data_IF_532121862871
#
_entry.id   IF_532121862871
#
_cell.length_a   1.000
_cell.length_b   1.000
_cell.length_c   1.000
_cell.angle_alpha   90.00
_cell.angle_beta   90.00
_cell.angle_gamma   90.00
#
_symmetry.space_group_name_H-M   'P 1'
#
loop_
_entity.id
_entity.type
_entity.pdbx_description
1 polymer ?
#
# COMPACT_ATOMS: atom_id res chain seq x y z
N UNK A 1 22.38 -1.59 -4.23
CA UNK A 1 20.69 -1.07 -3.45
C UNK A 1 19.85 -1.04 -4.53
N UNK A 2 18.61 -1.53 -4.41
CA UNK A 2 17.56 -1.45 -5.12
C UNK A 2 16.86 -0.19 -4.51
N UNK A 3 16.62 1.46 -4.91
CA UNK A 3 15.94 2.23 -4.82
C UNK A 3 14.34 2.45 -5.29
N UNK A 4 13.98 2.72 -3.89
CA UNK A 4 12.89 2.09 -3.45
C UNK A 4 11.55 3.17 -4.69
N UNK A 5 12.05 3.85 -5.51
CA UNK A 5 11.16 4.22 -6.72
C UNK A 5 11.15 3.49 -7.92
N UNK A 6 11.94 2.54 -8.11
CA UNK A 6 12.74 1.98 -9.18
C UNK A 6 11.27 0.86 -9.73
N UNK A 7 9.78 0.60 -9.16
CA UNK A 7 8.98 -0.31 -9.73
C UNK A 7 7.75 0.87 -9.15
N UNK A 8 7.59 1.68 -9.91
CA UNK A 8 6.43 2.04 -10.17
C UNK A 8 5.21 1.69 -10.55
N UNK A 9 3.81 1.83 -9.72
CA UNK A 9 2.46 1.47 -10.54
C UNK A 9 1.67 2.55 -9.96
N UNK A 10 0.39 2.28 -10.60
CA UNK A 10 -0.91 3.21 -10.28
C UNK A 10 -1.92 1.98 -9.33
N UNK A 11 -1.82 2.39 -8.39
CA UNK A 11 -2.57 1.52 -7.26
C UNK A 11 -4.12 1.48 -7.55
N UNK A 12 -4.77 2.53 -7.82
CA UNK A 12 -6.29 2.98 -8.13
C UNK A 12 -6.32 4.23 -8.51
N UNK A 13 -7.25 4.50 -9.13
CA UNK A 13 -7.88 6.38 -8.71
C UNK A 13 -9.25 6.23 -8.52
N UNK A 14 -9.60 7.35 -7.88
CA UNK A 14 -11.30 7.35 -6.88
C UNK A 14 -11.53 8.11 -7.06
N UNK A 15 -12.70 8.97 -7.38
CA UNK A 15 -13.48 10.31 -7.59
C UNK A 15 -14.18 10.78 -6.32
N UNK A 16 -14.00 9.53 -5.44
CA UNK A 16 -14.34 9.98 -3.69
C UNK A 16 -12.85 10.16 -2.97
N UNK A 17 -11.58 10.25 -4.14
CA UNK A 17 -11.05 10.07 -3.01
C UNK A 17 -9.98 9.49 -1.93
N UNK A 18 -10.32 8.06 -2.52
CA UNK A 18 -10.08 6.77 -1.05
C UNK A 18 -9.42 5.96 -1.99
N UNK A 19 -8.54 5.34 -1.48
CA UNK A 19 -8.56 3.37 -1.25
C UNK A 19 -8.12 2.62 -0.10
N UNK A 20 -8.74 2.07 -0.19
CA UNK A 20 -8.98 0.66 0.27
C UNK A 20 -8.25 -0.55 0.76
N UNK A 21 -7.43 -0.86 1.84
CA UNK A 21 -6.75 -1.67 2.00
C UNK A 21 -6.73 -3.12 2.73
N UNK A 22 -7.10 -3.87 2.23
CA UNK A 22 -7.72 -4.91 2.65
C UNK A 22 -6.78 -6.33 2.61
N UNK A 23 -6.78 -6.82 4.02
CA UNK A 23 -5.48 -8.02 4.04
C UNK A 23 -5.74 -8.65 5.47
N UNK A 24 -4.93 -10.00 5.12
CA UNK A 24 -4.68 -10.69 6.86
C UNK A 24 -3.81 -10.04 7.40
N UNK A 25 -4.36 -10.10 8.95
CA UNK A 25 -3.67 -9.49 10.07
C UNK A 25 -3.69 -10.83 11.09
N UNK A 26 -2.62 -10.28 12.23
CA UNK A 26 -2.50 -11.78 12.91
C UNK A 26 -3.43 -11.77 13.84
N UNK A 27 -3.81 -10.59 14.24
CA UNK A 27 -4.98 -10.62 15.41
C UNK A 27 -6.60 -10.60 14.97
N UNK A 28 -7.26 -11.62 15.69
CA UNK A 28 -8.96 -11.35 15.21
C UNK A 28 -9.14 -9.79 14.86
N UNK A 29 -10.44 -9.38 13.90
CA UNK A 29 -10.90 -10.71 12.99
C UNK A 29 -9.47 -10.42 12.20
N UNK A 30 -9.00 -11.70 11.53
CA UNK A 30 -7.59 -11.80 10.69
C UNK A 30 -7.66 -11.00 9.24
N UNK A 31 -8.78 -10.44 8.70
CA UNK A 31 -9.12 -9.86 7.66
C UNK A 31 -9.14 -8.33 8.40
N UNK A 32 -8.18 -7.41 7.71
CA UNK A 32 -8.90 -6.15 8.03
C UNK A 32 -8.83 -5.34 6.81
N UNK A 33 -9.82 -4.56 6.35
CA UNK A 33 -10.05 -3.20 5.70
C UNK A 33 -9.84 -1.69 6.04
N UNK A 34 -8.84 -1.30 5.44
CA UNK A 34 -8.38 -0.10 6.41
C UNK A 34 -8.58 1.30 4.99
N UNK A 35 -9.59 2.06 5.19
CA UNK A 35 -9.66 2.95 4.27
C UNK A 35 -8.67 4.28 4.41
N UNK A 36 -7.97 4.72 3.54
CA UNK A 36 -7.37 5.61 3.34
C UNK A 36 -7.26 7.01 2.43
N UNK A 37 -7.74 8.09 2.93
CA UNK A 37 -8.26 9.36 1.89
C UNK A 37 -7.01 9.62 1.55
N UNK A 38 -6.80 10.10 0.56
CA UNK A 38 -6.13 11.48 -0.29
C UNK A 38 -6.14 12.68 -0.44
N UNK A 39 -7.44 13.04 -0.42
CA UNK A 39 -7.79 14.25 0.14
C UNK A 39 -8.36 15.26 -1.36
N UNK A 40 -8.09 14.53 -2.59
CA UNK A 40 -8.56 14.52 -3.83
C UNK A 40 -8.87 13.90 -4.86
N UNK A 41 -9.47 13.73 -5.67
CA UNK A 41 -9.62 12.61 -7.18
C UNK A 41 -8.58 12.87 -7.46
N UNK A 42 -8.52 11.55 -8.07
CA UNK A 42 -7.55 11.14 -9.36
C UNK A 42 -6.74 9.83 -9.15
N UNK A 43 -5.62 9.49 -9.87
CA UNK A 43 -4.97 8.60 -9.64
C UNK A 43 -3.91 8.69 -9.02
N UNK A 44 -3.77 7.72 -8.00
CA UNK A 44 -3.02 7.29 -7.27
C UNK A 44 -1.08 6.16 -6.96
N UNK A 45 -0.46 7.22 -7.32
CA UNK A 45 0.84 6.18 -7.80
C UNK A 45 1.44 5.69 -6.12
N UNK A 46 2.08 4.83 -6.12
CA UNK A 46 2.88 3.56 -5.64
C UNK A 46 4.04 3.94 -5.51
N UNK A 47 5.29 2.85 -5.27
CA UNK A 47 6.01 2.37 -5.46
C UNK A 47 6.19 1.31 -4.65
N UNK A 48 6.76 0.29 -5.44
CA UNK A 48 6.36 -1.80 -4.68
C UNK A 48 8.18 -1.78 -4.55
N UNK A 49 8.34 -2.42 -3.40
CA UNK A 49 9.69 -2.75 -2.57
C UNK A 49 10.03 -4.02 -2.28
N UNK A 50 10.41 -4.88 -3.05
CA UNK A 50 10.58 -6.30 -2.69
C UNK A 50 12.15 -6.72 -2.14
N UNK A 51 12.93 -5.75 -1.84
CA UNK A 51 13.81 -6.04 -1.12
C UNK A 51 13.87 -5.70 0.10
N UNK A 52 14.16 -6.46 1.02
CA UNK A 52 14.10 -6.47 2.56
C UNK A 52 15.04 -5.97 3.18
N UNK A 53 16.53 -5.46 2.57
CA UNK A 53 17.24 -4.56 2.78
C UNK A 53 17.13 -2.94 2.65
N UNK A 54 16.08 -2.96 1.77
CA UNK A 54 15.49 -1.81 1.17
C UNK A 54 15.08 -0.74 2.36
N UNK A 55 16.09 0.05 2.82
CA UNK A 55 15.56 1.35 3.24
C UNK A 55 14.73 2.29 3.00
N UNK A 56 13.05 2.54 3.75
CA UNK A 56 12.30 3.41 3.10
C UNK A 56 12.90 4.35 4.02
N UNK A 57 12.56 5.51 2.93
CA UNK A 57 12.82 7.01 3.85
C UNK A 57 12.06 7.46 4.62
N UNK A 58 13.05 8.07 5.83
CA UNK A 58 12.17 8.88 6.91
C UNK A 58 10.47 9.29 7.17
N UNK A 59 10.60 10.01 5.92
CA UNK A 59 9.29 11.38 6.13
C UNK A 59 8.50 10.16 5.67
N UNK A 60 8.56 8.76 5.34
CA UNK A 60 6.95 7.54 5.20
C UNK A 60 6.88 7.31 6.22
N UNK A 61 5.93 7.52 6.72
CA UNK A 61 5.06 6.63 8.23
C UNK A 61 4.47 5.47 7.88
N UNK A 62 4.98 4.29 8.29
CA UNK A 62 4.10 3.00 8.91
C UNK A 62 2.63 3.56 8.81
N UNK A 63 1.56 3.04 7.82
CA UNK A 63 0.12 3.08 8.47
C UNK A 63 -0.80 1.67 8.53
N UNK A 64 -0.07 0.74 7.79
CA UNK A 64 -0.47 -0.45 7.89
C UNK A 64 0.13 -1.33 7.77
N UNK A 65 0.11 -3.02 8.23
CA UNK A 65 1.18 -4.21 8.44
C UNK A 65 -0.45 -5.21 7.75
N UNK A 66 -0.14 -5.93 6.88
CA UNK A 66 -0.45 -6.86 6.39
C UNK A 66 0.42 -7.99 6.39
N UNK A 67 -0.48 -9.80 6.26
CA UNK A 67 0.24 -10.98 6.41
C UNK A 67 -0.64 -11.74 5.19
N UNK A 68 0.61 -12.50 4.07
CA UNK A 68 0.22 -13.23 2.81
C UNK A 68 0.14 -12.74 1.68
N UNK A 69 -1.38 -11.66 2.00
CA UNK A 69 -1.61 -11.32 0.82
C UNK A 69 -2.16 -9.50 1.18
N UNK A 70 -2.42 -8.82 0.53
CA UNK A 70 -3.09 -7.45 0.62
C UNK A 70 -3.66 -6.90 -0.97
N UNK A 71 -5.05 -6.84 -0.79
CA UNK A 71 -5.67 -5.88 -1.53
C UNK A 71 -5.82 -4.66 -1.74
N UNK A 72 -5.96 -4.04 -3.15
CA UNK A 72 -5.77 -2.59 -3.56
C UNK A 72 -7.39 -2.51 -3.99
N UNK A 73 -8.13 -1.62 -3.26
CA UNK A 73 -9.44 -1.49 -3.85
C UNK A 73 -9.69 0.54 -4.02
N UNK A 74 -10.14 0.43 -5.05
CA UNK A 74 -10.87 2.15 -5.30
C UNK A 74 -12.35 2.00 -5.71
N UNK A 75 -13.13 3.28 -5.62
CA UNK A 75 -14.42 2.81 -5.83
C UNK A 75 -14.74 2.32 -7.10
N UNK A 76 -14.17 2.22 -8.45
CA UNK A 76 -14.15 0.84 -9.19
C UNK A 76 -14.34 -0.31 -8.84
N UNK A 77 -13.46 -0.33 -7.73
CA UNK A 77 -12.83 -2.17 -7.33
C UNK A 77 -11.86 -2.44 -7.15
N UNK A 78 -11.68 -4.16 -7.50
CA UNK A 78 -10.20 -4.74 -7.24
C UNK A 78 -9.19 -4.13 -7.87
N UNK A 79 -8.05 -3.41 -7.24
CA UNK A 79 -6.96 -2.71 -8.43
C UNK A 79 -5.66 -3.49 -8.80
N UNK A 80 -5.30 -3.99 -7.38
CA UNK A 80 -4.51 -4.96 -6.94
C UNK A 80 -4.70 -5.88 -6.35
N UNK A 81 -3.76 -6.87 -6.41
CA UNK A 81 -3.37 -7.88 -5.34
C UNK A 81 -1.91 -8.01 -5.31
N UNK A 82 -1.35 -8.05 -4.02
CA UNK A 82 -0.29 -8.30 -3.74
C UNK A 82 -0.12 -9.77 -2.21
N UNK A 83 1.27 -10.30 -2.66
CA UNK A 83 1.66 -11.45 -2.13
C UNK A 83 2.72 -11.47 -1.73
N UNK A 84 3.40 -12.08 -0.01
CA UNK A 84 3.93 -11.89 0.72
C UNK A 84 4.38 -12.37 2.23
N UNK A 85 4.74 -12.30 3.03
CA UNK A 85 4.88 -12.80 3.81
C UNK A 85 4.59 -11.72 5.36
N UNK A 86 5.24 -10.36 4.81
CA UNK A 86 4.69 -9.52 5.37
C UNK A 86 5.04 -7.99 4.35
N UNK A 87 3.55 -7.49 4.16
CA UNK A 87 3.44 -6.43 3.90
C UNK A 87 3.19 -4.74 4.57
N UNK A 88 4.18 -4.07 4.26
CA UNK A 88 3.58 -2.90 4.40
C UNK A 88 3.50 -1.76 3.94
N UNK A 89 2.54 -0.72 4.32
CA UNK A 89 2.38 0.42 3.71
C UNK A 89 2.58 1.15 4.40
N UNK A 90 3.32 2.16 3.56
CA UNK A 90 3.68 3.25 4.03
C UNK A 90 3.07 4.61 3.52
N UNK A 91 3.25 5.77 3.92
CA UNK A 91 2.42 7.03 3.02
C UNK A 91 3.53 8.05 3.76
N UNK A 92 3.49 9.13 2.86
CA UNK A 92 4.36 10.84 3.24
C UNK A 92 2.93 11.79 2.39
N UNK A 93 3.17 12.59 3.21
CA UNK A 93 1.79 13.41 2.66
C UNK A 93 0.48 13.02 2.54
N UNK A 94 -0.07 13.65 1.70
CA UNK A 94 -1.43 13.01 1.05
C UNK A 94 -1.35 11.83 -0.43
N UNK A 95 -0.24 11.65 -1.06
CA UNK A 95 -0.07 11.51 -2.06
C UNK A 95 0.70 9.93 -2.53
N UNK A 96 1.91 10.47 -1.50
CA UNK A 96 3.05 9.26 -1.19
C UNK A 96 2.58 7.91 -0.66
N UNK A 97 2.92 7.01 -1.53
CA UNK A 97 2.22 5.09 -0.57
C UNK A 97 3.88 4.75 -1.22
N UNK A 98 4.26 4.17 -0.52
CA UNK A 98 5.17 2.86 -0.61
C UNK A 98 4.65 1.58 -0.45
N UNK A 99 4.96 0.61 -0.99
CA UNK A 99 4.06 -1.07 -0.55
C UNK A 99 6.03 -1.77 -0.50
N UNK A 100 6.26 -1.91 1.11
CA UNK A 100 7.14 -2.89 1.01
C UNK A 100 6.60 -4.74 0.76
N UNK A 101 7.15 -5.42 0.83
CA UNK A 101 7.05 -6.86 0.46
C UNK A 101 7.90 -7.85 0.72
N UNK A 102 7.85 -8.12 2.14
CA UNK A 102 9.33 -9.66 2.16
C UNK A 102 8.28 -10.59 1.47
N UNK A 103 9.55 -11.72 0.94
CA UNK A 103 8.98 -12.63 0.16
C UNK A 103 8.77 -13.81 1.24
#
# INVERSE_FOLDING_TARGET
>A
MSYYKDNKVILGGSDVAVLTFVGCVEEYPFINANVLPFGEDGSYLGYIVYNDDAEIPKHYKKEYSFKSWLKVYDDDGLQHVFKGKNIEVYRAGQRGIVIHIEK
#
